data_IF_917577716191
#
_entry.id   IF_917577716191
#
_cell.length_a   1.000
_cell.length_b   1.000
_cell.length_c   1.000
_cell.angle_alpha   90.00
_cell.angle_beta   90.00
_cell.angle_gamma   90.00
#
_symmetry.space_group_name_H-M   'P 1'
#
loop_
_entity.id
_entity.type
_entity.pdbx_description
1 polymer ?
#
# COMPACT_ATOMS: atom_id res chain seq x y z
N UNK A 1 1.91 -13.77 -12.65
CA UNK A 1 1.35 -12.68 -12.25
C UNK A 1 1.29 -11.14 -12.04
N UNK A 2 0.33 -10.48 -12.31
CA UNK A 2 -0.03 -8.59 -12.06
C UNK A 2 -0.78 -8.12 -11.78
N UNK A 3 -0.34 -6.85 -11.52
CA UNK A 3 -1.31 -6.37 -11.35
C UNK A 3 -2.16 -5.66 -12.10
N UNK A 4 -3.39 -6.04 -12.19
CA UNK A 4 -4.30 -5.19 -12.76
C UNK A 4 -5.38 -4.38 -12.91
N UNK A 5 -5.06 -3.16 -12.03
CA UNK A 5 -5.75 -2.85 -11.38
C UNK A 5 -5.58 -1.85 -10.42
N UNK A 6 -5.48 -0.52 -10.14
CA UNK A 6 -5.57 0.07 -8.52
C UNK A 6 -6.61 1.13 -8.19
N UNK A 7 -6.98 1.21 -7.56
CA UNK A 7 -8.40 2.38 -7.05
C UNK A 7 -7.13 2.82 -5.79
N UNK A 8 -8.05 4.27 -6.38
CA UNK A 8 -7.90 5.51 -5.02
C UNK A 8 -8.77 6.05 -4.60
N UNK A 9 -9.24 6.00 -3.61
CA UNK A 9 -10.30 6.91 -3.13
C UNK A 9 -9.81 7.71 -2.11
N UNK A 10 -10.12 9.01 -2.13
CA UNK A 10 -9.66 9.85 -1.30
C UNK A 10 -11.10 10.12 -0.63
N UNK A 11 -10.98 10.08 0.94
CA UNK A 11 -11.85 10.28 2.04
C UNK A 11 -11.59 11.80 2.97
N UNK A 12 -12.67 12.46 3.13
CA UNK A 12 -12.29 13.06 3.49
C UNK A 12 -12.63 12.87 5.06
N UNK A 13 -11.25 13.29 6.38
CA UNK A 13 -10.65 12.90 7.33
C UNK A 13 -11.14 13.65 8.21
N UNK A 14 -11.83 15.14 8.33
CA UNK A 14 -12.29 15.69 9.20
C UNK A 14 -13.39 15.91 9.98
N UNK A 15 -13.26 15.41 11.14
CA UNK A 15 -14.19 15.82 12.30
C UNK A 15 -14.09 16.87 12.59
N UNK A 16 -13.34 17.65 12.35
CA UNK A 16 -12.59 18.89 12.55
C UNK A 16 -12.57 19.53 11.38
N UNK A 17 -13.20 19.96 10.28
CA UNK A 17 -13.29 20.82 9.22
C UNK A 17 -13.07 22.34 10.08
N UNK A 18 -11.93 22.24 10.21
CA UNK A 18 -11.28 24.31 10.73
C UNK A 18 -12.66 25.01 9.35
N UNK A 19 -13.06 25.99 9.99
CA UNK A 19 -14.23 26.36 8.36
C UNK A 19 -13.07 27.59 8.03
N UNK A 20 -12.13 28.03 8.83
CA UNK A 20 -10.94 28.87 8.20
C UNK A 20 -10.01 27.78 7.60
N UNK A 21 -10.40 26.56 7.42
CA UNK A 21 -9.18 26.12 5.99
C UNK A 21 -9.52 26.28 4.78
N UNK A 22 -8.85 26.50 3.73
CA UNK A 22 -9.34 26.65 1.95
C UNK A 22 -10.01 25.26 1.50
N UNK A 23 -10.97 25.21 1.08
CA UNK A 23 -11.88 24.29 0.29
C UNK A 23 -10.09 23.49 -0.32
N UNK A 24 -11.06 21.94 -0.11
CA UNK A 24 -9.79 21.09 -0.24
C UNK A 24 -9.39 20.40 1.22
N UNK A 25 -9.49 20.43 2.28
CA UNK A 25 -9.30 20.12 3.13
C UNK A 25 -8.33 18.67 3.59
N UNK A 26 -7.20 18.78 4.56
CA UNK A 26 -7.31 17.21 4.45
C UNK A 26 -7.67 15.93 4.23
N UNK A 27 -7.30 15.43 3.42
CA UNK A 27 -7.45 13.83 3.10
C UNK A 27 -7.44 12.60 3.41
N UNK A 28 -7.43 11.20 3.60
CA UNK A 28 -7.18 10.16 3.26
C UNK A 28 -7.01 9.82 2.49
N UNK A 29 -6.33 8.65 1.97
CA UNK A 29 -6.71 7.51 0.43
C UNK A 29 -6.57 6.33 1.18
N UNK A 30 -7.50 5.93 0.40
CA UNK A 30 -7.93 4.16 0.55
C UNK A 30 -7.62 3.38 -0.67
N UNK A 31 -6.79 2.74 -0.68
CA UNK A 31 -6.36 2.08 -2.01
C UNK A 31 -6.68 0.34 -2.25
N UNK A 32 -6.64 0.55 -3.13
CA UNK A 32 -7.26 -1.21 -3.41
C UNK A 32 -6.31 -1.65 -5.10
N UNK A 33 -5.34 -2.66 -4.45
CA UNK A 33 -4.33 -3.16 -5.86
C UNK A 33 -4.93 -4.50 -5.85
N UNK A 34 -5.34 -4.80 -7.24
CA UNK A 34 -5.99 -5.97 -7.95
C UNK A 34 -5.09 -6.74 -8.46
N UNK A 35 -5.12 -7.75 -8.03
CA UNK A 35 -3.86 -8.40 -9.07
C UNK A 35 -4.99 -9.81 -9.79
N UNK A 36 -3.87 -10.39 -11.16
CA UNK A 36 -4.69 -11.48 -11.96
C UNK A 36 -4.80 -12.99 -11.24
N UNK A 37 -4.60 -12.94 -9.53
CA UNK A 37 -4.36 -14.30 -8.82
C UNK A 37 -5.76 -13.92 -8.35
N UNK A 38 -6.50 -15.85 -8.66
CA UNK A 38 -7.95 -16.17 -8.18
C UNK A 38 -7.48 -16.91 -7.45
N UNK A 39 -8.30 -16.67 -6.30
CA UNK A 39 -8.55 -17.75 -5.13
C UNK A 39 -10.14 -17.21 -4.48
N UNK A 40 -10.90 -18.72 -4.71
CA UNK A 40 -12.23 -18.72 -3.94
C UNK A 40 -13.14 -17.84 -4.98
N UNK A 41 -12.33 -18.18 -6.41
CA UNK A 41 -13.34 -17.81 -7.69
C UNK A 41 -12.97 -16.04 -7.71
N UNK A 42 -12.82 -15.56 -7.09
CA UNK A 42 -12.36 -13.97 -6.48
C UNK A 42 -10.59 -13.59 -7.30
N UNK A 43 -10.74 -12.35 -7.54
CA UNK A 43 -9.09 -12.14 -7.74
C UNK A 43 -8.69 -11.07 -5.95
N UNK A 44 -7.43 -11.60 -6.10
CA UNK A 44 -6.49 -11.47 -4.84
C UNK A 44 -6.74 -9.61 -4.69
N UNK A 45 -6.98 -8.90 -3.87
CA UNK A 45 -7.00 -7.32 -3.71
C UNK A 45 -6.42 -7.29 -2.31
N UNK A 46 -5.43 -6.76 -2.09
CA UNK A 46 -5.40 -5.99 -1.49
C UNK A 46 -5.09 -4.44 -0.77
N UNK A 47 -5.34 -4.38 -0.16
CA UNK A 47 -5.82 -3.13 0.65
C UNK A 47 -4.86 -2.38 1.81
N UNK A 48 -4.68 -0.97 1.76
CA UNK A 48 -3.82 0.06 2.15
C UNK A 48 -4.96 1.36 2.22
N UNK A 49 -4.01 2.35 3.26
CA UNK A 49 -5.10 3.30 3.52
C UNK A 49 -3.44 4.11 4.07
N UNK A 50 -3.79 5.98 4.23
CA UNK A 50 -3.05 6.46 4.75
C UNK A 50 -3.60 6.68 5.99
N UNK A 51 -3.09 6.61 7.10
CA UNK A 51 -3.22 7.14 8.23
C UNK A 51 -3.24 8.63 8.52
N UNK A 52 -2.53 9.77 7.59
CA UNK A 52 -2.02 10.56 8.14
C UNK A 52 -2.63 11.36 6.67
N UNK A 53 -3.46 12.29 6.90
CA UNK A 53 -3.98 13.14 5.53
C UNK A 53 -3.20 14.08 5.07
N UNK A 54 -3.33 13.97 3.94
CA UNK A 54 -2.60 14.76 3.41
C UNK A 54 -3.00 15.90 1.89
N UNK A 55 -2.76 16.51 1.08
CA UNK A 55 -3.42 17.21 0.48
C UNK A 55 -3.60 16.65 -1.45
N UNK A 56 -2.46 16.00 -1.76
CA UNK A 56 -1.97 15.82 -2.76
C UNK A 56 -1.68 13.93 -2.66
N UNK A 57 -1.64 13.49 -1.84
CA UNK A 57 -1.53 12.19 -1.83
C UNK A 57 -2.37 11.19 -3.34
N UNK A 58 -3.69 11.48 -3.39
CA UNK A 58 -4.64 10.74 -4.07
C UNK A 58 -3.66 10.83 -5.79
N UNK A 59 -3.77 12.04 -5.98
CA UNK A 59 -3.03 12.34 -7.37
C UNK A 59 -1.92 11.79 -7.89
N UNK A 60 -0.52 11.83 -6.76
CA UNK A 60 0.48 11.29 -6.60
C UNK A 60 0.30 9.55 -7.17
N UNK A 61 -0.44 8.85 -6.09
CA UNK A 61 -0.89 6.96 -6.24
C UNK A 61 -1.47 7.49 -7.83
N UNK A 62 -2.68 8.03 -7.98
CA UNK A 62 -3.46 7.57 -9.59
C UNK A 62 -2.24 8.25 -10.53
N UNK A 63 -1.76 9.55 -10.28
CA UNK A 63 -1.01 9.71 -11.75
C UNK A 63 0.34 9.25 -11.82
N UNK A 64 1.19 9.52 -10.65
CA UNK A 64 2.57 9.11 -10.62
C UNK A 64 2.59 7.59 -9.99
N UNK A 65 2.62 6.94 -9.21
CA UNK A 65 3.08 5.52 -9.07
C UNK A 65 2.51 4.66 -9.06
N UNK A 66 0.67 4.46 -9.36
CA UNK A 66 -0.21 3.20 -9.88
C UNK A 66 0.77 3.00 -11.20
N UNK A 67 0.07 3.99 -11.71
CA UNK A 67 0.85 3.59 -13.50
C UNK A 67 2.48 2.70 -13.61
N UNK A 68 3.00 3.01 -12.54
CA UNK A 68 4.82 2.17 -12.99
C UNK A 68 4.12 1.13 -12.52
N UNK A 69 2.99 0.67 -11.45
CA UNK A 69 3.04 -0.60 -10.77
C UNK A 69 2.34 -1.72 -12.23
N UNK A 70 0.74 -0.95 -12.52
CA UNK A 70 0.76 -0.94 -13.51
C UNK A 70 1.19 -1.36 -15.15
N UNK A 71 2.11 -0.72 -15.61
CA UNK A 71 3.41 -1.20 -16.65
C UNK A 71 4.40 -1.96 -16.69
N UNK A 72 4.61 -2.57 -15.34
CA UNK A 72 5.22 -3.16 -14.82
C UNK A 72 5.43 -4.39 -15.65
N UNK A 73 7.06 -4.82 -15.95
CA UNK A 73 7.03 -6.25 -16.71
C UNK A 73 6.66 -7.20 -15.24
N UNK A 74 5.85 -8.56 -15.47
CA UNK A 74 5.54 -9.89 -14.31
C UNK A 74 6.93 -9.95 -13.42
N UNK A 75 8.04 -9.87 -14.34
CA UNK A 75 9.77 -10.83 -13.12
C UNK A 75 10.11 -9.34 -12.51
N UNK A 76 9.15 -8.00 -12.87
CA UNK A 76 9.69 -6.76 -12.06
C UNK A 76 8.64 -6.60 -10.94
N UNK A 77 7.78 -7.86 -11.05
CA UNK A 77 6.51 -7.49 -9.99
C UNK A 77 6.76 -8.77 -8.54
N UNK A 78 6.98 -9.63 -9.20
CA UNK A 78 7.26 -11.30 -8.70
C UNK A 78 8.41 -11.43 -7.98
N UNK A 79 8.34 -12.26 -7.03
CA UNK A 79 9.40 -13.28 -6.23
C UNK A 79 10.63 -14.11 -7.26
N UNK A 80 11.48 -14.44 -6.65
CA UNK A 80 12.52 -14.97 -7.46
C UNK A 80 11.89 -16.48 -8.00
N UNK A 81 11.05 -17.14 -7.46
CA UNK A 81 10.77 -18.06 -7.66
C UNK A 81 9.27 -17.48 -8.66
N UNK A 82 8.68 -16.48 -8.72
CA UNK A 82 7.55 -16.34 -9.71
C UNK A 82 6.25 -16.47 -9.05
N UNK A 83 6.43 -17.25 -7.64
CA UNK A 83 5.10 -17.57 -7.45
C UNK A 83 4.30 -16.09 -6.27
N UNK A 84 4.75 -15.24 -6.37
CA UNK A 84 4.27 -14.34 -5.39
C UNK A 84 4.49 -13.00 -5.71
N UNK A 85 3.60 -11.75 -5.20
CA UNK A 85 4.19 -10.27 -5.60
C UNK A 85 5.56 -10.25 -4.43
N UNK A 86 6.34 -9.45 -5.06
CA UNK A 86 7.46 -8.94 -4.07
C UNK A 86 7.56 -7.84 -3.81
N UNK A 87 7.00 -7.19 -2.72
CA UNK A 87 6.60 -5.65 -2.18
C UNK A 87 7.99 -4.69 -1.94
N UNK A 88 9.19 -5.23 -1.96
CA UNK A 88 10.22 -4.87 -2.35
C UNK A 88 11.05 -4.24 -3.45
N UNK A 89 10.51 -5.06 -4.68
CA UNK A 89 10.50 -4.82 -5.84
C UNK A 89 9.42 -3.66 -6.53
N UNK A 90 8.63 -4.31 -6.17
CA UNK A 90 7.12 -3.20 -6.27
C UNK A 90 7.52 -1.72 -5.90
N UNK A 91 8.35 -1.91 -4.58
CA UNK A 91 8.95 -0.36 -3.70
C UNK A 91 9.61 0.28 -4.68
N UNK A 92 10.58 -0.69 -5.13
CA UNK A 92 11.73 -0.15 -6.43
C UNK A 92 11.30 0.23 -7.64
N UNK A 93 10.07 -0.36 -7.92
CA UNK A 93 9.79 0.35 -9.67
C UNK A 93 9.10 1.68 -9.08
N UNK A 94 8.13 1.67 -8.20
CA UNK A 94 7.53 2.95 -7.54
C UNK A 94 8.88 4.25 -7.37
N UNK A 95 10.03 3.55 -6.55
CA UNK A 95 10.58 4.85 -6.29
C UNK A 95 12.05 5.11 -7.22
N UNK A 96 11.54 4.54 -8.55
CA UNK A 96 12.75 4.53 -9.74
C UNK A 96 12.78 5.92 -10.10
N UNK A 97 13.86 6.40 -9.96
CA UNK A 97 14.21 8.20 -10.85
C UNK A 97 13.68 9.18 -9.78
N UNK A 98 13.23 8.34 -8.66
CA UNK A 98 12.90 9.78 -7.71
C UNK A 98 13.95 10.63 -7.11
N UNK A 99 13.86 11.89 -6.94
CA UNK A 99 15.19 12.49 -6.59
C UNK A 99 15.31 12.08 -4.79
N UNK A 100 16.24 12.57 -4.16
CA UNK A 100 16.25 12.56 -2.52
C UNK A 100 15.56 13.65 -2.02
N UNK A 101 15.02 13.41 -0.95
CA UNK A 101 14.04 14.11 -0.24
C UNK A 101 12.26 14.30 -0.98
N UNK A 102 11.74 14.96 -0.45
CA UNK A 102 10.31 14.82 -0.80
C UNK A 102 8.95 14.21 0.05
N UNK A 103 9.64 14.33 1.34
CA UNK A 103 9.15 13.93 2.43
C UNK A 103 7.49 13.87 2.53
N UNK A 104 6.17 13.49 3.32
CA UNK A 104 5.20 14.09 2.68
C UNK A 104 4.41 13.33 2.25
N UNK A 105 3.49 13.88 0.79
CA UNK A 105 3.23 13.78 0.25
C UNK A 105 3.10 12.20 -0.86
N UNK A 106 4.33 12.00 -0.81
CA UNK A 106 5.11 11.36 -1.79
C UNK A 106 5.38 9.92 -1.10
N UNK A 107 6.22 9.65 0.54
CA UNK A 107 5.92 9.09 1.08
C UNK A 107 4.73 8.40 1.61
N UNK A 108 3.96 9.58 1.82
CA UNK A 108 2.56 9.05 2.29
C UNK A 108 1.64 8.52 0.76
N UNK A 109 1.91 8.51 -0.43
CA UNK A 109 1.51 7.65 -1.38
C UNK A 109 2.35 6.62 -1.68
N UNK A 110 3.22 6.31 -1.49
CA UNK A 110 4.25 5.19 -1.96
C UNK A 110 3.77 3.95 -0.61
N UNK A 111 3.86 4.70 0.57
CA UNK A 111 3.37 3.92 1.60
C UNK A 111 1.93 3.04 1.79
N UNK A 112 0.92 3.67 0.88
CA UNK A 112 -0.15 3.14 1.10
C UNK A 112 -0.54 2.68 0.25
N UNK A 113 0.54 2.86 -1.08
CA UNK A 113 0.14 1.52 -1.93
C UNK A 113 1.10 0.57 -1.81
N UNK A 114 2.23 0.63 -0.80
CA UNK A 114 3.39 -0.51 -0.42
C UNK A 114 2.47 -1.25 0.72
N UNK A 115 1.39 -0.51 1.86
CA UNK A 115 0.77 -1.65 2.09
C UNK A 115 -0.29 -2.12 1.61
N UNK A 116 -0.83 -1.77 0.71
CA UNK A 116 -1.93 -2.50 -0.23
C UNK A 116 -1.17 -4.07 -0.84
N UNK A 117 -0.13 -3.66 -1.32
CA UNK A 117 0.98 -4.71 -1.79
C UNK A 117 1.57 -5.55 -0.93
N UNK A 118 1.65 -5.24 0.37
CA UNK A 118 2.25 -6.38 1.29
C UNK A 118 1.23 -6.84 2.03
N UNK A 119 -0.63 -6.54 1.94
CA UNK A 119 -1.55 -7.21 1.65
C UNK A 119 -2.20 -7.92 1.09
N UNK A 120 -1.91 -7.53 -0.25
CA UNK A 120 -2.11 -8.64 -1.14
C UNK A 120 -1.05 -9.78 -1.64
N UNK A 121 0.30 -9.69 -1.12
CA UNK A 121 1.05 -10.64 -0.91
C UNK A 121 1.27 -11.80 0.21
N UNK A 122 0.38 -11.29 1.25
CA UNK A 122 -0.07 -12.04 2.74
C UNK A 122 -1.04 -13.24 2.17
N UNK A 123 -1.74 -12.65 1.31
CA UNK A 123 -3.25 -13.29 0.69
C UNK A 123 -2.93 -14.43 -0.15
N UNK A 124 -2.39 -13.91 -1.19
CA UNK A 124 -1.47 -15.05 -2.27
C UNK A 124 -1.08 -15.94 -1.95
N UNK A 125 0.40 -15.78 -0.68
CA UNK A 125 0.20 -16.65 0.40
C UNK A 125 -0.47 -17.42 1.16
N UNK A 126 -1.47 -16.95 1.46
CA UNK A 126 -2.33 -17.78 2.43
C UNK A 126 -1.96 -17.52 4.01
N UNK A 127 -1.45 -16.62 4.48
CA UNK A 127 -1.24 -16.61 5.93
C UNK A 127 -1.24 -14.90 6.22
N UNK A 128 -1.44 -14.61 7.22
CA UNK A 128 -1.48 -13.47 7.77
C UNK A 128 -0.87 -12.43 7.52
N UNK A 129 -0.29 -11.08 7.35
CA UNK A 129 0.03 -10.29 7.22
C UNK A 129 1.15 -10.41 8.22
N UNK A 130 1.07 -10.17 9.43
CA UNK A 130 2.46 -10.03 10.20
C UNK A 130 3.03 -11.55 10.27
N UNK A 131 2.32 -12.30 10.17
CA UNK A 131 3.59 -13.68 9.84
C UNK A 131 3.95 -13.81 8.70
N UNK A 132 3.55 -13.23 7.73
CA UNK A 132 4.49 -13.18 6.20
C UNK A 132 5.62 -11.98 6.13
N UNK A 133 5.04 -10.57 7.15
CA UNK A 133 6.17 -9.97 7.52
C UNK A 133 7.34 -11.04 7.92
N UNK A 134 7.04 -11.13 9.40
CA UNK A 134 7.86 -12.31 9.38
C UNK A 134 8.87 -12.97 9.19
N UNK A 135 8.33 -13.74 7.74
CA UNK A 135 9.06 -14.70 7.22
C UNK A 135 9.81 -13.87 6.13
N UNK A 136 9.57 -12.67 5.78
CA UNK A 136 9.79 -11.71 4.81
C UNK A 136 11.04 -10.83 5.27
N UNK A 137 11.20 -10.92 6.39
CA UNK A 137 12.20 -10.37 7.11
C UNK A 137 13.01 -11.25 7.99
N UNK A 138 13.09 -12.34 8.33
CA UNK A 138 14.09 -12.97 8.57
C UNK A 138 13.64 -12.91 10.36
N UNK A 139 12.69 -12.38 10.78
CA UNK A 139 12.23 -13.11 11.80
C UNK A 139 12.05 -14.29 12.30
N UNK A 140 12.53 -15.22 13.00
CA UNK A 140 12.07 -16.68 12.89
C UNK A 140 11.08 -17.04 14.06
N UNK A 141 11.02 -16.21 14.68
CA UNK A 141 10.12 -16.59 16.46
C UNK A 141 9.24 -15.08 16.77
N UNK A 142 7.74 -15.15 15.39
CA UNK A 142 6.71 -14.53 16.67
C UNK A 142 5.90 -15.43 17.56
N UNK A 143 6.29 -15.58 18.81
CA UNK A 143 5.73 -16.79 19.27
C UNK A 143 4.09 -16.10 19.53
N UNK A 144 3.80 -14.91 19.73
CA UNK A 144 2.13 -14.49 20.00
C UNK A 144 2.04 -13.06 19.03
N UNK A 145 0.61 -13.38 18.35
CA UNK A 145 0.49 -12.38 17.58
C UNK A 145 0.20 -10.94 18.50
N UNK A 146 0.16 -10.99 19.64
CA UNK A 146 -0.12 -10.04 20.21
C UNK A 146 0.90 -8.96 20.55
N UNK A 147 0.27 -7.73 20.44
CA UNK A 147 1.13 -6.79 20.85
C UNK A 147 0.64 -5.84 21.80
N UNK A 148 0.88 -4.81 23.01
CA UNK A 148 0.10 -3.75 23.70
C UNK A 148 -0.14 -2.92 22.53
N UNK A 149 -1.10 -2.32 23.27
CA UNK A 149 -2.16 -1.13 22.67
C UNK A 149 -2.27 -0.01 23.68
N UNK A 150 -2.62 1.05 23.17
CA UNK A 150 -3.01 2.32 24.27
C UNK A 150 -3.95 2.72 23.50
N UNK A 151 -4.98 3.14 23.83
CA UNK A 151 -5.82 4.09 22.92
C UNK A 151 -5.47 5.79 23.52
N UNK A 152 -5.03 6.44 22.00
CA UNK A 152 -4.70 7.69 22.25
C UNK A 152 -5.93 8.32 22.39
N UNK A 153 -6.34 8.76 23.62
CA UNK A 153 -7.40 10.07 23.91
C UNK A 153 -6.89 11.77 23.60
N UNK A 154 -7.78 12.38 23.29
CA UNK A 154 -7.66 13.57 22.64
C UNK A 154 -8.65 14.20 23.36
#
# INVERSE_FOLDING_TARGET
MRIVEVREHALPISRYADPAAPPGGLTTSAVAVITDVIRGGHPVIGYGFASMGRFAQGGLIRERFAPRLLTAREADLVDQAGTNLDPFRAWRLMMAGEKPGGHGERCVAVGTLDMALWDAAAKIAGVPLYRHLADRLGQIEMTSPQIAVYAGGG
#
